data_IF_395008129979
#
_entry.id   IF_395008129979
#
_cell.length_a   1.000
_cell.length_b   1.000
_cell.length_c   1.000
_cell.angle_alpha   90.00
_cell.angle_beta   90.00
_cell.angle_gamma   90.00
#
_symmetry.space_group_name_H-M   'P 1'
#
loop_
_entity.id
_entity.type
_entity.pdbx_description
1 polymer ?
#
# COMPACT_ATOMS: atom_id res chain seq x y z
N UNK A 1 -4.37 4.66 -1.29
CA UNK A 1 -3.68 3.99 -1.85
C UNK A 1 -4.67 3.60 -2.91
N UNK A 2 -5.29 3.13 -3.31
CA UNK A 2 -6.25 2.59 -4.45
C UNK A 2 -6.68 3.64 -5.33
N UNK A 3 -7.07 5.01 -4.84
CA UNK A 3 -7.18 5.67 -5.52
C UNK A 3 -6.36 6.44 -6.38
N UNK A 4 -5.25 6.60 -5.54
CA UNK A 4 -3.97 6.55 -6.49
C UNK A 4 -3.80 5.94 -7.84
N UNK A 5 -3.87 4.49 -7.58
CA UNK A 5 -3.51 3.67 -8.49
C UNK A 5 -4.56 3.59 -9.56
N UNK A 6 -5.98 3.88 -9.04
CA UNK A 6 -6.92 4.56 -10.19
C UNK A 6 -6.63 5.60 -10.86
N UNK A 7 -6.22 6.07 -10.30
CA UNK A 7 -5.87 7.93 -10.87
C UNK A 7 -4.91 8.18 -11.41
N UNK A 8 -3.63 6.51 -11.83
CA UNK A 8 -2.88 6.89 -12.38
C UNK A 8 -1.52 7.12 -11.96
N UNK A 9 -1.54 7.05 -10.90
CA UNK A 9 -0.20 6.99 -10.24
C UNK A 9 0.25 5.53 -10.66
N UNK A 10 2.14 6.46 -10.81
CA UNK A 10 2.98 5.35 -11.64
C UNK A 10 3.64 4.45 -10.24
N UNK A 11 3.51 4.55 -9.32
CA UNK A 11 4.31 4.71 -7.61
C UNK A 11 3.33 4.59 -6.57
N UNK A 12 3.42 3.74 -5.82
CA UNK A 12 3.43 4.34 -3.91
C UNK A 12 4.48 4.12 -3.03
N UNK A 13 4.34 4.71 -2.04
CA UNK A 13 5.24 4.85 -1.38
C UNK A 13 4.54 4.66 0.25
N UNK A 14 5.08 3.47 0.35
CA UNK A 14 4.10 3.20 1.73
C UNK A 14 5.06 2.73 3.06
N UNK A 15 5.14 3.09 4.68
CA UNK A 15 5.61 2.52 5.07
C UNK A 15 5.15 1.57 6.02
N UNK A 16 5.96 0.28 6.30
CA UNK A 16 5.80 -0.75 6.61
C UNK A 16 6.85 -0.57 8.00
N UNK A 17 6.38 -1.42 9.09
CA UNK A 17 6.56 -1.62 10.33
C UNK A 17 6.19 -2.81 10.83
N UNK A 18 7.26 -4.40 11.57
CA UNK A 18 6.69 -5.12 11.88
C UNK A 18 5.66 -5.08 13.33
N UNK A 19 6.42 -4.48 13.83
CA UNK A 19 5.50 -3.90 15.18
C UNK A 19 5.25 -1.92 14.96
N UNK A 20 3.97 -1.74 14.73
CA UNK A 20 3.89 -0.08 14.66
C UNK A 20 3.77 0.63 15.63
N UNK A 21 3.40 -0.07 17.03
CA UNK A 21 2.74 0.62 18.26
C UNK A 21 4.20 0.73 18.71
N UNK A 22 5.39 0.05 18.17
CA UNK A 22 6.84 0.47 18.91
C UNK A 22 7.75 1.60 18.04
N UNK A 23 6.76 1.63 16.84
CA UNK A 23 7.64 2.31 15.64
C UNK A 23 8.56 3.60 16.60
N UNK A 24 9.71 4.03 15.90
CA UNK A 24 10.05 5.37 16.58
C UNK A 24 9.48 6.76 16.26
N UNK A 25 8.74 6.14 15.01
CA UNK A 25 8.20 7.24 14.21
C UNK A 25 7.10 6.81 13.52
N UNK A 26 5.93 7.31 13.23
CA UNK A 26 4.89 7.16 12.24
C UNK A 26 4.40 5.73 12.31
N UNK A 27 4.33 5.40 13.50
CA UNK A 27 3.32 3.94 14.19
C UNK A 27 1.91 3.85 13.36
N UNK A 28 1.09 5.02 13.59
CA UNK A 28 -0.03 5.01 13.22
C UNK A 28 -0.13 4.94 11.96
N UNK A 29 0.62 5.37 11.11
CA UNK A 29 0.45 5.35 9.59
C UNK A 29 1.08 4.42 9.05
N UNK A 30 2.07 3.46 9.96
CA UNK A 30 2.92 2.12 9.06
C UNK A 30 2.25 1.27 9.18
N UNK A 31 2.09 0.26 8.22
CA UNK A 31 1.40 -0.72 7.89
C UNK A 31 2.12 -2.06 8.68
N UNK A 32 1.53 -3.30 9.11
CA UNK A 32 1.92 -4.31 8.95
C UNK A 32 2.32 -5.12 8.42
N UNK A 33 3.19 -5.87 8.17
CA UNK A 33 3.59 -7.05 7.06
C UNK A 33 2.20 -7.28 6.43
N UNK A 34 1.30 -8.16 7.23
CA UNK A 34 0.15 -8.39 6.65
C UNK A 34 -1.32 -7.59 6.14
N UNK A 35 -0.93 -6.41 6.36
CA UNK A 35 -1.66 -5.26 6.05
C UNK A 35 -1.16 -4.91 4.80
N UNK A 36 0.71 -4.75 4.65
CA UNK A 36 0.94 -4.52 3.22
C UNK A 36 0.57 -5.41 2.39
N UNK A 37 0.21 -7.20 2.50
CA UNK A 37 0.41 -7.94 1.79
C UNK A 37 -1.25 -8.05 1.07
N UNK A 38 -2.32 -7.50 1.82
CA UNK A 38 -3.54 -7.26 1.68
C UNK A 38 -3.67 -6.38 0.76
N UNK A 39 -2.71 -4.78 0.90
CA UNK A 39 -2.62 -3.73 0.19
C UNK A 39 -2.19 -3.89 -1.27
N UNK A 40 -0.98 -4.94 -1.93
CA UNK A 40 -0.76 -5.39 -2.44
C UNK A 40 -1.50 -6.18 -3.67
N UNK A 41 -2.39 -7.04 -3.31
CA UNK A 41 -3.18 -8.02 -3.73
C UNK A 41 -4.67 -6.51 -4.23
N UNK A 42 -4.60 -5.82 -3.32
CA UNK A 42 -5.83 -4.79 -3.83
C UNK A 42 -5.39 -3.73 -4.79
N UNK A 43 -3.92 -3.72 -4.84
CA UNK A 43 -3.78 -2.49 -5.97
C UNK A 43 -3.26 -3.32 -7.48
N UNK A 44 -3.38 -4.82 -6.74
CA UNK A 44 -2.67 -5.60 -8.72
C UNK A 44 -4.31 -5.49 -9.18
N UNK A 45 -5.44 -5.45 -8.22
CA UNK A 45 -6.62 -5.94 -8.39
C UNK A 45 -7.25 -5.00 -9.23
N UNK A 46 -6.83 -3.20 -8.84
CA UNK A 46 -7.56 -1.96 -9.27
C UNK A 46 -6.69 -1.88 -10.33
N UNK A 47 -5.25 -1.65 -10.54
CA UNK A 47 -3.99 -1.33 -11.63
C UNK A 47 -4.78 -2.73 -12.82
N UNK A 48 -5.20 -3.73 -12.64
CA UNK A 48 -5.66 -4.71 -13.75
C UNK A 48 -6.61 -4.20 -14.46
N UNK A 49 -7.90 -3.47 -13.47
CA UNK A 49 -9.39 -3.23 -14.13
C UNK A 49 -9.20 -1.41 -14.65
N UNK A 50 -7.46 -1.12 -14.86
CA UNK A 50 -7.50 0.08 -15.42
C UNK A 50 -6.25 -0.09 -16.65
N UNK A 51 -6.10 -1.23 -16.66
CA UNK A 51 -5.00 -1.41 -17.70
C UNK A 51 -3.21 -1.13 -17.48
N UNK A 52 -3.18 -1.09 -16.30
CA UNK A 52 -1.88 -0.77 -15.61
C UNK A 52 -1.27 -2.08 -15.24
N UNK A 53 0.04 -2.17 -15.29
CA UNK A 53 1.09 -2.84 -15.14
C UNK A 53 1.27 -2.33 -13.34
N UNK A 54 1.37 -3.04 -12.42
CA UNK A 54 2.20 -2.98 -11.09
C UNK A 54 2.47 -4.13 -10.78
#
# INVERSE_FOLDING_TARGET
CRAAVAAGADGLMVEVHPDPEKALCDGPQSLTFEQFRELVGEVKRVAGSVERLV
#
